data_IF_278014525316
#
_entry.id   IF_278014525316
#
_cell.length_a   1.000
_cell.length_b   1.000
_cell.length_c   1.000
_cell.angle_alpha   90.00
_cell.angle_beta   90.00
_cell.angle_gamma   90.00
#
_symmetry.space_group_name_H-M   'P 1'
#
loop_
_entity.id
_entity.type
_entity.pdbx_description
1 polymer ?
#
# COMPACT_ATOMS: atom_id res chain seq x y z
N UNK A 1 50.82 1.27 -7.44
CA UNK A 1 51.49 0.07 -7.81
C UNK A 1 50.82 -1.47 -7.70
N UNK A 2 50.04 -1.79 -8.22
CA UNK A 2 49.07 -2.83 -7.91
C UNK A 2 50.51 -3.84 -8.22
N UNK A 3 51.14 -4.67 -7.02
CA UNK A 3 51.91 -5.22 -7.05
C UNK A 3 51.64 -6.84 -7.70
N UNK A 4 52.65 -7.07 -9.11
CA UNK A 4 52.19 -8.48 -9.63
C UNK A 4 52.15 -9.65 -8.82
N UNK A 5 52.47 -9.85 -7.71
CA UNK A 5 52.46 -10.78 -6.66
C UNK A 5 51.28 -10.97 -6.55
N UNK A 6 50.09 -10.58 -6.69
CA UNK A 6 48.56 -11.29 -6.27
C UNK A 6 47.62 -11.92 -7.53
N UNK A 7 48.71 -12.49 -8.58
CA UNK A 7 47.75 -12.93 -10.02
C UNK A 7 48.94 -14.22 -10.18
N UNK A 8 48.92 -15.41 -9.21
CA UNK A 8 49.73 -16.29 -9.53
C UNK A 8 48.84 -17.59 -10.32
N UNK A 9 49.31 -18.14 -11.21
CA UNK A 9 48.27 -19.02 -11.57
C UNK A 9 47.54 -19.95 -10.88
N UNK A 10 48.24 -20.11 -9.74
CA UNK A 10 47.21 -21.48 -8.94
C UNK A 10 46.52 -20.32 -8.18
N UNK A 11 46.22 -19.42 -8.38
CA UNK A 11 45.12 -18.79 -7.17
C UNK A 11 44.06 -18.54 -8.62
N UNK A 12 44.12 -18.67 -9.53
CA UNK A 12 42.90 -18.45 -10.68
C UNK A 12 42.26 -19.87 -10.63
N UNK A 13 43.21 -20.47 -10.79
CA UNK A 13 42.14 -22.02 -10.46
C UNK A 13 41.60 -22.47 -9.21
N UNK A 14 42.25 -22.18 -8.56
CA UNK A 14 41.65 -22.41 -6.90
C UNK A 14 40.35 -21.65 -6.66
N UNK A 15 40.24 -20.20 -7.32
CA UNK A 15 39.28 -19.54 -7.13
C UNK A 15 38.12 -19.78 -8.25
N UNK A 16 38.60 -20.12 -9.07
CA UNK A 16 37.43 -20.58 -10.01
C UNK A 16 36.83 -21.69 -9.70
N UNK A 17 37.48 -22.59 -9.16
CA UNK A 17 37.11 -24.16 -8.32
C UNK A 17 35.92 -23.71 -7.16
N UNK A 18 36.53 -23.10 -6.70
CA UNK A 18 35.92 -22.47 -5.36
C UNK A 18 34.09 -21.55 -5.91
N UNK A 19 34.17 -20.59 -7.20
CA UNK A 19 33.21 -20.21 -7.77
C UNK A 19 32.44 -20.90 -8.13
N UNK A 20 33.08 -21.94 -8.78
CA UNK A 20 32.24 -23.09 -9.45
C UNK A 20 31.51 -24.07 -7.93
N UNK A 21 31.84 -24.06 -6.74
CA UNK A 21 31.47 -25.20 -5.71
C UNK A 21 30.48 -24.16 -5.59
N UNK A 22 30.44 -22.87 -5.02
CA UNK A 22 29.37 -22.06 -4.84
C UNK A 22 28.20 -22.12 -5.65
N UNK A 23 28.54 -21.55 -6.71
CA UNK A 23 27.63 -21.68 -8.43
C UNK A 23 27.03 -23.30 -7.99
N UNK A 24 27.61 -24.51 -8.02
CA UNK A 24 26.81 -25.66 -8.14
C UNK A 24 26.08 -25.95 -6.79
N UNK A 25 26.56 -25.65 -5.57
CA UNK A 25 25.58 -25.61 -4.47
C UNK A 25 24.09 -24.88 -4.50
N UNK A 26 24.07 -23.83 -5.46
CA UNK A 26 23.03 -22.55 -5.17
C UNK A 26 22.15 -23.43 -6.57
N UNK A 27 22.71 -24.13 -7.04
CA UNK A 27 21.96 -24.49 -8.20
C UNK A 27 21.14 -26.24 -7.45
N UNK A 28 21.20 -26.76 -6.58
CA UNK A 28 20.70 -27.41 -5.44
C UNK A 28 19.97 -26.92 -4.67
N UNK A 29 20.11 -25.83 -4.44
CA UNK A 29 19.27 -25.33 -3.10
C UNK A 29 18.00 -24.88 -3.46
N UNK A 30 17.33 -25.52 -2.49
CA UNK A 30 15.61 -24.86 -3.01
C UNK A 30 15.32 -23.26 -3.14
N UNK A 31 14.58 -23.00 -4.45
CA UNK A 31 14.28 -21.87 -4.79
C UNK A 31 13.48 -21.41 -3.53
N UNK A 32 13.59 -20.02 -3.08
CA UNK A 32 13.05 -19.22 -2.27
C UNK A 32 11.93 -18.16 -2.64
N UNK A 33 11.69 -18.35 -4.34
CA UNK A 33 11.32 -17.33 -5.16
C UNK A 33 9.76 -18.09 -5.25
N UNK A 34 9.10 -16.99 -4.80
CA UNK A 34 7.30 -17.43 -4.92
C UNK A 34 6.88 -17.09 -6.21
N UNK A 35 6.10 -17.82 -6.54
CA UNK A 35 5.71 -18.20 -7.98
C UNK A 35 4.12 -17.33 -8.25
N UNK A 36 4.39 -16.13 -8.20
CA UNK A 36 2.86 -15.52 -8.60
C UNK A 36 2.85 -15.40 -10.05
N UNK A 37 1.72 -15.79 -10.47
CA UNK A 37 0.39 -15.70 -9.86
C UNK A 37 0.12 -17.19 -9.57
N UNK A 38 0.19 -18.24 -9.88
CA UNK A 38 0.10 -19.58 -8.92
C UNK A 38 -0.30 -19.54 -7.57
N UNK A 39 0.90 -19.19 -6.80
CA UNK A 39 0.94 -19.18 -5.39
C UNK A 39 -0.10 -18.02 -4.75
N UNK A 40 -1.22 -17.85 -5.36
CA UNK A 40 -2.51 -16.32 -4.75
C UNK A 40 -3.20 -16.80 -4.02
N UNK A 41 -3.92 -18.50 -3.96
CA UNK A 41 -4.35 -18.92 -2.81
C UNK A 41 -3.45 -18.79 -1.82
N UNK A 42 -2.35 -18.60 -1.39
CA UNK A 42 -1.41 -19.25 -0.67
C UNK A 42 -0.63 -18.10 0.13
N UNK A 43 -0.74 -16.74 -0.74
CA UNK A 43 -0.08 -15.93 -0.19
C UNK A 43 -0.03 -15.30 1.09
N UNK A 44 1.14 -15.31 1.62
CA UNK A 44 0.50 -14.71 3.09
C UNK A 44 1.32 -13.27 2.97
N UNK A 45 0.32 -12.39 2.94
CA UNK A 45 0.89 -10.93 2.70
C UNK A 45 1.31 -10.12 4.17
N UNK A 46 2.20 -9.43 4.63
CA UNK A 46 2.33 -8.76 5.58
C UNK A 46 1.37 -8.08 6.12
N UNK A 47 1.14 -8.02 7.72
CA UNK A 47 -0.51 -7.04 8.25
C UNK A 47 0.37 -5.61 8.20
N UNK A 48 1.51 -5.13 7.99
CA UNK A 48 1.98 -3.92 7.42
C UNK A 48 1.61 -3.50 6.20
N UNK A 49 1.40 -4.25 5.40
CA UNK A 49 1.25 -4.28 3.91
C UNK A 49 0.38 -2.86 3.74
N UNK A 50 0.80 -1.83 2.84
CA UNK A 50 -0.39 -1.38 2.37
C UNK A 50 -0.63 -1.00 1.03
N UNK A 51 -1.99 -1.63 0.64
CA UNK A 51 -2.77 -1.90 -0.49
C UNK A 51 -3.25 -1.46 -0.92
N UNK A 52 -4.91 -1.20 -0.96
CA UNK A 52 -5.54 0.09 -0.84
C UNK A 52 -6.11 0.88 0.16
N UNK A 53 -6.45 2.20 -0.30
CA UNK A 53 -7.60 3.00 1.11
C UNK A 53 -8.73 2.07 0.85
N UNK A 54 -8.91 1.81 2.03
CA UNK A 54 -10.66 1.60 2.56
C UNK A 54 -11.35 2.73 3.78
N UNK A 55 -12.13 2.59 3.60
CA UNK A 55 -13.25 3.08 4.54
C UNK A 55 -14.34 1.69 5.08
N UNK A 56 -13.67 1.28 6.91
CA UNK A 56 -14.42 0.14 7.20
C UNK A 56 -15.51 0.68 7.43
N UNK A 57 -16.74 0.00 7.47
CA UNK A 57 -18.04 0.12 7.98
C UNK A 57 -18.65 -0.83 8.89
N UNK A 58 -19.14 -0.53 10.01
CA UNK A 58 -19.73 -0.99 11.15
C UNK A 58 -20.98 -2.05 10.41
N UNK A 59 -21.39 -3.18 11.15
CA UNK A 59 -22.35 -4.31 11.13
C UNK A 59 -23.52 -3.16 10.86
N UNK A 60 -23.60 -2.00 10.98
CA UNK A 60 -25.13 -1.44 10.96
C UNK A 60 -24.95 -0.68 9.50
N UNK A 61 -23.58 -0.53 8.56
CA UNK A 61 -23.62 0.24 7.46
C UNK A 61 -23.14 1.41 7.99
N UNK A 62 -22.62 1.86 8.74
CA UNK A 62 -22.09 3.44 9.18
C UNK A 62 -20.49 3.36 8.92
N UNK A 63 -19.59 4.22 8.62
CA UNK A 63 -18.90 4.91 8.76
C UNK A 63 -17.96 5.63 9.67
N UNK A 64 -17.19 5.88 10.78
CA UNK A 64 -16.70 6.39 11.83
C UNK A 64 -16.38 8.21 11.30
N UNK A 65 -16.46 8.25 9.83
CA UNK A 65 -16.12 9.38 9.29
C UNK A 65 -17.00 10.57 9.73
N UNK A 66 -16.35 11.79 10.30
CA UNK A 66 -17.45 12.99 10.35
C UNK A 66 -16.60 14.01 9.48
N UNK A 67 -16.36 13.63 8.38
CA UNK A 67 -16.10 14.49 7.16
C UNK A 67 -15.39 15.90 7.66
N UNK A 68 -14.12 15.83 8.45
CA UNK A 68 -13.09 16.79 9.10
C UNK A 68 -12.33 17.17 8.41
N UNK A 69 -12.01 16.75 7.32
CA UNK A 69 -10.99 16.98 6.43
C UNK A 69 -9.73 17.30 6.38
N UNK A 70 -9.56 16.49 7.89
CA UNK A 70 -7.42 16.31 7.83
C UNK A 70 -6.96 15.67 7.49
N UNK A 71 -7.20 14.18 6.92
CA UNK A 71 -6.72 13.42 5.91
C UNK A 71 -6.36 13.67 4.26
N UNK A 72 -7.35 14.81 4.08
CA UNK A 72 -7.40 15.62 2.45
C UNK A 72 -5.77 16.55 2.79
N UNK A 73 -6.07 17.47 3.86
CA UNK A 73 -4.91 18.37 4.17
C UNK A 73 -3.48 17.39 4.74
N UNK A 74 -3.46 16.42 5.19
CA UNK A 74 -2.60 15.43 5.31
C UNK A 74 -1.49 14.73 4.01
N UNK A 75 -2.36 14.86 2.95
CA UNK A 75 -1.97 14.30 1.72
C UNK A 75 -1.28 15.10 0.97
N UNK A 76 0.19 14.93 0.25
CA UNK A 76 1.03 15.93 0.06
C UNK A 76 0.97 15.67 -1.53
N UNK A 77 -0.47 14.49 -2.14
CA UNK A 77 -0.56 14.04 -3.75
C UNK A 77 -1.84 14.70 -4.05
N UNK A 78 -2.60 15.54 -3.00
CA UNK A 78 -3.98 15.97 -2.92
C UNK A 78 -4.68 14.81 -3.25
N UNK A 79 -4.42 14.03 -3.05
CA UNK A 79 -5.51 12.29 -3.91
C UNK A 79 -6.46 11.96 -3.02
N UNK A 80 -6.88 12.75 -1.61
CA UNK A 80 -8.40 12.86 -1.34
C UNK A 80 -8.96 14.09 -1.37
N UNK A 81 -10.25 13.93 -2.23
CA UNK A 81 -11.41 14.65 -2.01
C UNK A 81 -12.90 14.51 -1.25
N UNK A 82 -12.98 15.47 -0.24
CA UNK A 82 -13.79 14.88 0.47
C UNK A 82 -15.05 16.29 0.62
N UNK A 83 -16.24 15.81 -0.20
CA UNK A 83 -17.04 16.27 -0.16
C UNK A 83 -18.38 16.75 1.41
N UNK A 84 -18.42 17.27 1.73
CA UNK A 84 -19.50 17.28 2.80
C UNK A 84 -20.60 18.19 2.91
N UNK A 85 -21.61 18.44 3.43
CA UNK A 85 -22.60 18.86 3.64
C UNK A 85 -23.17 19.30 4.79
N UNK A 86 -23.50 20.61 5.24
CA UNK A 86 -23.39 20.78 6.64
C UNK A 86 -25.33 20.62 7.04
N UNK A 87 -25.79 19.74 8.07
CA UNK A 87 -27.25 19.57 8.32
C UNK A 87 -27.19 20.44 9.22
N UNK A 88 -28.40 21.33 9.79
CA UNK A 88 -28.71 21.87 10.93
C UNK A 88 -29.82 20.72 11.47
N UNK A 89 -29.59 20.30 12.68
CA UNK A 89 -30.47 19.82 13.24
C UNK A 89 -31.14 20.61 13.73
N UNK A 90 -32.90 20.63 13.59
CA UNK A 90 -33.65 21.68 14.18
C UNK A 90 -33.87 21.35 15.23
N UNK A 91 -33.62 20.29 16.36
CA UNK A 91 -33.68 20.21 17.90
C UNK A 91 -32.39 20.53 18.29
N UNK A 92 -31.28 20.44 18.23
CA UNK A 92 -30.43 21.08 18.79
C UNK A 92 -29.64 22.35 18.31
N UNK A 93 -29.87 22.85 17.09
CA UNK A 93 -29.18 24.08 16.51
C UNK A 93 -28.01 23.46 16.36
N UNK A 94 -27.16 22.63 16.38
CA UNK A 94 -26.12 22.19 15.97
C UNK A 94 -26.09 21.75 14.39
N UNK A 95 -24.97 22.19 13.89
CA UNK A 95 -24.30 22.31 12.58
C UNK A 95 -23.46 20.67 12.63
N UNK A 96 -24.64 20.08 12.01
CA UNK A 96 -23.79 18.61 11.77
C UNK A 96 -22.79 18.11 10.38
N UNK A 97 -21.31 17.98 10.03
CA UNK A 97 -20.95 17.57 8.63
C UNK A 97 -21.45 16.49 8.98
N UNK A 98 -21.94 16.23 7.47
CA UNK A 98 -21.87 14.74 6.70
C UNK A 98 -21.59 14.75 5.80
N UNK A 99 -20.81 13.60 5.60
CA UNK A 99 -19.84 12.79 4.18
C UNK A 99 -20.87 12.63 3.44
N UNK A 100 -20.97 13.35 2.34
CA UNK A 100 -21.59 13.18 1.00
C UNK A 100 -20.78 12.42 -0.35
N UNK A 101 -19.44 12.71 -0.03
CA UNK A 101 -18.73 12.02 -1.28
C UNK A 101 -17.01 11.92 -0.72
N UNK A 102 -16.73 10.53 -0.81
CA UNK A 102 -15.20 10.85 -0.30
C UNK A 102 -14.60 9.91 -1.81
N UNK A 103 -13.71 10.50 -2.20
CA UNK A 103 -13.11 10.51 -3.71
C UNK A 103 -11.22 10.34 -2.92
N UNK A 104 -10.98 9.06 -3.86
CA UNK A 104 -9.43 8.88 -3.52
C UNK A 104 -8.89 8.35 -5.45
N UNK A 105 -7.99 9.06 -5.18
CA UNK A 105 -7.37 8.65 -6.55
C UNK A 105 -6.08 7.80 -6.12
N UNK A 106 -6.21 6.65 -6.15
CA UNK A 106 -5.25 5.68 -5.95
C UNK A 106 -4.09 5.47 -7.27
N UNK A 107 -4.16 5.97 -8.29
CA UNK A 107 -3.36 6.27 -9.04
C UNK A 107 -2.08 7.49 -9.02
N UNK A 108 -2.42 8.11 -8.13
CA UNK A 108 -1.61 9.23 -7.26
C UNK A 108 -0.88 8.82 -6.44
N UNK A 109 -1.45 7.68 -5.63
CA UNK A 109 -1.19 7.68 -4.02
C UNK A 109 0.09 6.99 -3.97
N UNK A 110 1.22 7.94 -3.12
CA UNK A 110 2.20 6.91 -2.49
C UNK A 110 2.25 5.87 -1.49
N UNK A 111 0.88 5.74 -1.00
CA UNK A 111 1.06 4.86 0.46
C UNK A 111 1.65 4.93 1.40
N UNK A 112 2.00 6.67 1.66
CA UNK A 112 2.70 7.18 2.85
C UNK A 112 2.38 6.69 4.26
N UNK A 113 0.83 6.67 4.75
CA UNK A 113 0.32 6.35 6.04
C UNK A 113 -0.69 7.93 6.40
N UNK A 114 0.30 9.09 5.97
CA UNK A 114 -0.37 10.28 6.67
C UNK A 114 -1.57 10.33 6.67
N UNK A 115 -2.04 10.22 5.79
CA UNK A 115 -3.71 10.59 6.48
C UNK A 115 -4.28 9.52 7.41
N UNK A 116 -4.09 8.15 6.99
CA UNK A 116 -4.56 7.34 8.16
C UNK A 116 -4.17 7.63 9.81
N UNK A 117 -2.59 8.34 9.82
CA UNK A 117 -2.53 8.91 11.34
C UNK A 117 -3.10 9.95 11.54
N UNK A 118 -3.41 10.46 10.41
CA UNK A 118 -3.84 12.42 10.79
C UNK A 118 -5.61 12.12 10.90
N UNK A 119 -6.15 10.92 10.81
CA UNK A 119 -7.88 10.39 11.11
C UNK A 119 -7.64 10.04 12.65
N UNK A 120 -8.47 11.43 13.35
CA UNK A 120 -8.71 11.04 14.98
C UNK A 120 -9.46 9.64 14.94
N UNK A 121 -10.29 9.38 14.56
CA UNK A 121 -11.41 8.31 14.79
C UNK A 121 -11.02 6.74 13.66
N UNK A 122 -9.76 6.90 13.37
CA UNK A 122 -9.64 5.43 12.66
C UNK A 122 -10.68 5.39 11.14
N UNK A 123 -11.22 6.06 10.62
CA UNK A 123 -12.26 5.89 9.86
C UNK A 123 -11.32 5.78 8.67
N UNK A 124 -10.38 5.61 8.17
CA UNK A 124 -9.62 4.97 7.25
C UNK A 124 -8.64 4.10 7.59
N UNK A 125 -8.06 3.31 6.77
CA UNK A 125 -7.38 2.16 6.69
C UNK A 125 -6.56 1.80 5.58
N UNK A 126 -5.43 1.38 5.39
CA UNK A 126 -5.25 0.74 4.31
C UNK A 126 -5.35 -1.18 4.50
N UNK A 127 -5.85 -1.10 3.34
CA UNK A 127 -5.84 -3.26 3.26
C UNK A 127 -4.91 -3.73 2.22
N UNK A 128 -4.57 -4.97 2.30
CA UNK A 128 -3.66 -5.98 1.58
C UNK A 128 -4.41 -6.25 0.30
N UNK A 129 -4.92 -5.60 -0.40
CA UNK A 129 -5.43 -5.65 -1.71
C UNK A 129 -4.33 -4.90 -2.52
N UNK A 130 -3.85 -5.43 -3.37
CA UNK A 130 -2.44 -4.89 -4.15
C UNK A 130 -2.83 -4.81 -5.82
N UNK A 131 -3.84 -5.82 -6.16
CA UNK A 131 -4.29 -5.96 -7.88
C UNK A 131 -5.19 -5.07 -7.84
N UNK A 132 -4.81 -3.91 -8.44
CA UNK A 132 -5.42 -2.73 -8.68
C UNK A 132 -5.12 -2.16 -10.04
N UNK A 133 -4.49 -3.73 -11.35
CA UNK A 133 -4.33 -3.31 -12.54
C UNK A 133 -5.54 -2.82 -13.24
N UNK A 134 -5.51 -1.21 -14.10
CA UNK A 134 -6.92 -1.25 -14.99
C UNK A 134 -6.73 -1.12 -16.37
N UNK A 135 -7.19 -1.06 -17.00
CA UNK A 135 -6.87 -0.35 -18.22
C UNK A 135 -7.00 1.04 -18.68
N UNK A 136 -8.25 1.55 -17.46
CA UNK A 136 -8.37 3.14 -17.51
C UNK A 136 -7.90 3.62 -16.48
N UNK A 137 -7.38 4.59 -16.40
CA UNK A 137 -6.73 5.59 -15.19
C UNK A 137 -8.38 6.01 -14.45
N UNK A 138 -8.81 6.45 -14.74
CA UNK A 138 -10.39 7.27 -14.28
C UNK A 138 -10.70 5.52 -13.32
N UNK A 139 -10.47 4.78 -13.62
CA UNK A 139 -10.69 3.69 -12.66
C UNK A 139 -10.29 3.47 -11.35
N UNK A 140 -9.04 4.00 -11.64
CA UNK A 140 -8.23 4.41 -10.09
C UNK A 140 -8.91 5.47 -9.17
N UNK A 141 -9.99 5.93 -9.76
CA UNK A 141 -10.60 7.14 -8.67
C UNK A 141 -11.81 5.90 -8.18
N UNK A 142 -11.30 5.87 -6.96
CA UNK A 142 -12.55 5.32 -5.87
C UNK A 142 -13.19 6.14 -4.86
N UNK A 143 -14.62 6.19 -4.97
CA UNK A 143 -15.47 6.17 -3.98
C UNK A 143 -15.60 5.54 -2.87
N UNK A 144 -14.97 6.24 -1.49
CA UNK A 144 -14.89 4.99 -0.47
C UNK A 144 -16.18 4.37 0.40
N UNK A 145 -16.91 6.19 0.19
CA UNK A 145 -18.56 6.18 1.61
C UNK A 145 -19.36 5.14 0.43
N UNK A 146 -19.29 4.83 -0.67
CA UNK A 146 -20.37 3.70 -1.39
C UNK A 146 -19.89 2.73 -1.32
N UNK A 147 -21.46 1.91 -0.46
CA UNK A 147 -21.56 0.63 -0.87
C UNK A 147 -21.62 -0.15 -2.46
#
# INVERSE_FOLDING_TARGET
EIGSGLVGSEMCIRDRLTGMKVTGREFFTPKVTEQYPENRATLKISPRFRGRLIMPVDENGNNKCIACGLCQMACPNDTITITSESVTNEETGKKKKILVKYEYDLGACMFCQLCVNACPHDAIRFDTEFENAVFDRSKLVLTLNKK
#
